data_IF_989226896576
#
_entry.id   IF_989226896576
#
_cell.length_a   1.000
_cell.length_b   1.000
_cell.length_c   1.000
_cell.angle_alpha   90.00
_cell.angle_beta   90.00
_cell.angle_gamma   90.00
#
_symmetry.space_group_name_H-M   'P 1'
#
loop_
_entity.id
_entity.type
_entity.pdbx_description
1 polymer ?
#
# COMPACT_ATOMS: atom_id res chain seq x y z
N UNK A 1 -5.00 0.99 36.20
CA UNK A 1 -4.83 1.89 35.12
C UNK A 1 -6.85 1.49 35.26
N UNK A 2 -7.61 3.57 35.13
CA UNK A 2 -8.94 3.12 34.88
C UNK A 2 -9.39 2.84 33.60
N UNK A 3 -10.29 2.47 33.58
CA UNK A 3 -11.21 1.79 33.16
C UNK A 3 -11.36 2.72 31.82
N UNK A 4 -10.86 3.16 31.28
CA UNK A 4 -10.98 4.61 29.70
C UNK A 4 -11.06 3.13 28.80
N UNK A 5 -12.23 3.98 28.40
CA UNK A 5 -13.06 2.79 27.12
C UNK A 5 -13.03 3.35 25.75
N UNK A 6 -12.50 2.82 25.05
CA UNK A 6 -12.03 3.46 23.42
C UNK A 6 -13.86 3.72 22.76
N UNK A 7 -13.67 4.69 22.77
CA UNK A 7 -15.15 5.79 22.43
C UNK A 7 -15.12 5.29 20.72
N UNK A 8 -16.30 4.58 20.31
CA UNK A 8 -16.25 4.07 18.81
C UNK A 8 -16.96 4.73 18.22
N UNK A 9 -16.66 4.97 17.20
CA UNK A 9 -17.49 6.24 16.22
C UNK A 9 -18.02 5.71 15.38
N UNK A 10 -17.46 4.41 14.35
CA UNK A 10 -18.05 3.57 13.85
C UNK A 10 -17.04 2.08 13.77
N UNK A 11 -17.66 1.15 13.68
CA UNK A 11 -17.32 0.07 13.72
C UNK A 11 -17.62 -0.84 12.50
N UNK A 12 -16.77 -2.01 12.08
CA UNK A 12 -17.25 -2.96 10.47
C UNK A 12 -18.13 -3.39 10.62
N UNK A 13 -19.32 -2.91 9.83
CA UNK A 13 -20.78 -3.83 9.44
C UNK A 13 -20.78 -4.99 9.40
N UNK A 14 -19.80 -5.60 8.59
CA UNK A 14 -19.68 -6.72 7.77
C UNK A 14 -19.18 -8.43 8.21
N UNK A 15 -19.75 -8.73 9.02
CA UNK A 15 -19.35 -9.84 9.87
C UNK A 15 -17.98 -9.83 10.40
N UNK A 16 -17.08 -10.69 10.50
CA UNK A 16 -15.99 -10.78 10.91
C UNK A 16 -14.68 -9.60 10.07
N UNK A 17 -14.03 -9.25 11.44
CA UNK A 17 -13.09 -8.45 10.70
C UNK A 17 -11.57 -8.46 11.20
N UNK A 18 -10.91 -8.25 11.16
CA UNK A 18 -9.44 -8.60 12.07
C UNK A 18 -9.20 -7.72 13.13
N UNK A 19 -8.77 -8.00 14.24
CA UNK A 19 -8.45 -7.36 15.56
C UNK A 19 -7.30 -6.29 15.20
N UNK A 20 -7.04 -5.98 14.36
CA UNK A 20 -5.98 -5.07 14.04
C UNK A 20 -5.78 -3.77 14.52
N UNK A 21 -7.01 -3.31 14.48
CA UNK A 21 -7.36 -1.94 15.17
C UNK A 21 -6.94 -2.07 16.81
N UNK A 22 -7.48 -2.53 17.39
CA UNK A 22 -7.54 -3.14 18.63
C UNK A 22 -5.92 -3.38 19.21
N UNK A 23 -5.17 -4.16 18.42
CA UNK A 23 -3.77 -4.41 18.92
C UNK A 23 -3.39 -2.74 18.04
N UNK A 24 -3.19 -1.94 17.82
CA UNK A 24 -2.86 -0.36 17.21
C UNK A 24 -3.35 0.31 18.61
N UNK A 25 -4.50 0.81 18.96
CA UNK A 25 -4.81 0.62 20.07
C UNK A 25 -4.44 0.74 21.21
N UNK A 26 -3.74 -0.42 21.89
CA UNK A 26 -3.02 -1.09 23.01
C UNK A 26 -1.64 -0.39 23.09
N UNK A 27 -0.83 -0.10 21.73
CA UNK A 27 0.12 0.21 21.80
C UNK A 27 0.21 1.90 21.94
N UNK A 28 -0.90 2.64 21.43
CA UNK A 28 -1.30 4.02 21.89
C UNK A 28 -1.44 3.81 23.46
N UNK A 29 -2.35 3.47 24.05
CA UNK A 29 -2.60 3.27 25.18
C UNK A 29 -1.45 3.12 26.17
N UNK A 30 -0.41 2.21 25.90
CA UNK A 30 1.02 2.40 26.28
C UNK A 30 1.94 3.28 26.35
N UNK A 31 1.81 3.47 25.15
CA UNK A 31 2.62 4.93 24.95
C UNK A 31 2.52 6.11 25.65
N UNK A 32 0.78 5.78 25.65
CA UNK A 32 -0.23 7.58 25.81
C UNK A 32 -0.97 6.60 27.19
N UNK A 33 -1.59 6.25 27.91
CA UNK A 33 -2.59 6.12 29.01
C UNK A 33 -3.37 7.27 29.51
N UNK A 34 -2.69 8.32 29.39
CA UNK A 34 -3.53 9.40 29.62
C UNK A 34 -4.50 9.95 28.53
N UNK A 35 -4.29 9.29 27.17
CA UNK A 35 -5.04 9.71 25.89
C UNK A 35 -6.26 9.19 26.00
N UNK A 36 -7.46 10.22 25.71
CA UNK A 36 -8.69 9.88 25.51
C UNK A 36 -8.64 9.19 23.94
N UNK A 37 -9.15 7.14 23.70
CA UNK A 37 -9.11 6.58 22.89
C UNK A 37 -10.22 6.89 21.83
N UNK A 38 -10.00 6.90 20.34
CA UNK A 38 -11.56 7.02 19.57
C UNK A 38 -11.08 5.79 18.56
N UNK A 39 -12.34 4.90 18.21
CA UNK A 39 -11.77 4.39 16.93
C UNK A 39 -13.04 4.64 15.89
N UNK A 40 -13.08 4.48 14.67
CA UNK A 40 -13.53 4.61 13.28
C UNK A 40 -13.03 3.44 12.50
N UNK A 41 -13.69 2.50 11.71
CA UNK A 41 -13.54 1.61 10.74
C UNK A 41 -13.12 2.19 9.17
N UNK A 42 -11.99 2.46 8.33
CA UNK A 42 -11.93 2.48 7.42
C UNK A 42 -11.86 1.48 6.33
N UNK A 43 -12.49 0.05 7.22
CA UNK A 43 -12.59 -0.72 5.95
C UNK A 43 -13.66 -0.78 5.08
N UNK A 44 -14.10 -0.47 5.16
CA UNK A 44 -15.97 -0.61 4.22
C UNK A 44 -15.22 0.19 2.53
N UNK A 45 -14.88 0.93 2.89
CA UNK A 45 -14.28 1.72 1.83
C UNK A 45 -13.91 3.40 1.99
N UNK A 46 -13.02 4.08 0.67
CA UNK A 46 -12.30 5.25 0.89
C UNK A 46 -13.07 6.32 1.42
N UNK A 47 -14.74 6.30 0.96
CA UNK A 47 -15.70 7.26 0.99
C UNK A 47 -15.81 7.35 2.33
N UNK A 48 -15.96 5.90 2.74
CA UNK A 48 -16.02 5.82 4.57
C UNK A 48 -15.19 5.72 5.36
N UNK A 49 -13.83 5.73 5.21
CA UNK A 49 -12.29 6.37 5.34
C UNK A 49 -12.08 7.46 5.42
N UNK A 50 -12.95 8.73 4.37
CA UNK A 50 -12.40 10.26 4.62
C UNK A 50 -13.62 10.92 5.11
N UNK A 51 -14.78 10.12 5.49
CA UNK A 51 -15.70 10.40 6.24
C UNK A 51 -15.22 10.30 8.13
N UNK A 52 -15.09 8.60 8.33
CA UNK A 52 -14.68 8.93 9.49
C UNK A 52 -13.34 9.56 9.84
N UNK A 53 -12.40 10.10 8.68
CA UNK A 53 -11.31 10.92 9.20
C UNK A 53 -12.31 12.41 9.58
N UNK A 54 -13.10 12.63 9.03
CA UNK A 54 -14.07 14.04 9.33
C UNK A 54 -14.34 14.19 10.50
N UNK A 55 -15.01 12.61 10.98
CA UNK A 55 -15.61 12.35 12.09
C UNK A 55 -14.69 12.36 13.15
N UNK A 56 -13.43 11.80 13.38
CA UNK A 56 -12.41 11.94 14.12
C UNK A 56 -12.25 13.39 14.28
N UNK A 57 -12.01 14.28 13.50
CA UNK A 57 -11.95 15.95 13.60
C UNK A 57 -12.80 16.44 14.45
N UNK A 58 -13.83 16.10 13.92
CA UNK A 58 -15.01 16.92 14.53
C UNK A 58 -15.72 16.01 16.33
N UNK A 59 -14.65 15.39 16.31
CA UNK A 59 -14.78 14.49 17.84
C UNK A 59 -13.26 15.34 18.52
N UNK A 60 -12.87 15.94 18.10
CA UNK A 60 -11.73 16.80 18.43
C UNK A 60 -10.31 16.03 19.08
N UNK A 61 -10.12 14.95 18.40
CA UNK A 61 -8.76 14.22 17.86
C UNK A 61 -7.84 14.93 17.55
N UNK A 62 -6.50 15.15 18.41
CA UNK A 62 -5.57 15.51 18.17
C UNK A 62 -4.93 15.04 16.95
N UNK A 63 -4.77 13.87 17.28
CA UNK A 63 -3.78 12.96 16.28
C UNK A 63 -4.91 11.46 15.97
N UNK A 64 -4.74 11.34 14.71
CA UNK A 64 -5.32 10.46 13.64
C UNK A 64 -3.90 9.34 13.13
N UNK A 65 -4.46 8.26 13.39
CA UNK A 65 -3.31 7.43 12.72
C UNK A 65 -4.36 6.35 12.10
N UNK A 66 -3.40 5.53 11.19
CA UNK A 66 -4.56 4.99 9.97
C UNK A 66 -3.31 3.54 9.97
N UNK A 67 -4.04 2.51 9.53
CA UNK A 67 -2.94 1.67 8.96
C UNK A 67 -3.74 0.63 7.89
N UNK A 68 -4.09 1.41 6.76
CA UNK A 68 -4.83 0.93 5.43
C UNK A 68 -4.37 1.31 4.05
N UNK A 69 -4.32 0.74 3.00
CA UNK A 69 -3.91 0.74 1.70
C UNK A 69 -5.07 0.52 0.43
N UNK A 70 -5.67 1.28 0.23
CA UNK A 70 -6.56 1.07 -1.14
C UNK A 70 -5.95 0.85 -2.43
N UNK A 71 -5.57 -0.36 -2.44
CA UNK A 71 -5.47 -0.91 -4.01
C UNK A 71 -5.85 -0.22 -5.30
N UNK A 72 -6.67 -0.02 -5.21
CA UNK A 72 -8.03 0.90 -6.18
C UNK A 72 -7.47 2.60 -5.91
N UNK A 73 -7.10 2.75 -4.78
CA UNK A 73 -6.81 4.52 -4.67
C UNK A 73 -5.63 4.87 -5.62
N UNK A 74 -5.94 6.17 -6.50
CA UNK A 74 -5.05 6.71 -7.12
C UNK A 74 -3.57 6.54 -6.75
N UNK A 75 -2.27 6.41 -7.29
CA UNK A 75 -0.93 6.04 -7.41
C UNK A 75 -0.35 7.44 -7.41
N UNK A 76 -0.53 8.10 -8.47
CA UNK A 76 -0.03 9.21 -9.45
C UNK A 76 -0.68 10.95 -9.01
N UNK A 77 -2.11 10.48 -8.28
CA UNK A 77 -2.27 11.65 -7.66
C UNK A 77 -3.33 11.90 -6.17
N UNK A 78 -3.44 12.55 -5.51
CA UNK A 78 -4.31 13.05 -4.76
C UNK A 78 -6.08 11.79 -5.14
N UNK A 79 -6.35 11.29 -3.84
CA UNK A 79 -7.54 10.73 -3.73
C UNK A 79 -8.48 11.51 -2.83
N UNK A 80 -9.34 10.67 -2.53
CA UNK A 80 -10.54 11.31 -1.44
C UNK A 80 -10.22 11.17 -0.41
N UNK A 81 -9.33 10.13 0.16
CA UNK A 81 -8.83 9.89 1.59
C UNK A 81 -7.74 10.70 1.77
N UNK A 82 -6.68 11.00 0.53
CA UNK A 82 -5.25 11.86 0.65
C UNK A 82 -6.33 13.08 0.86
N UNK A 83 -7.63 13.93 0.52
CA UNK A 83 -7.82 14.92 0.36
C UNK A 83 -8.28 15.08 1.94
N UNK A 84 -8.84 14.37 2.40
CA UNK A 84 -9.27 13.86 3.75
C UNK A 84 -8.09 14.48 4.95
N UNK A 85 -7.28 13.02 4.45
CA UNK A 85 -5.86 13.86 5.57
C UNK A 85 -5.41 15.12 5.03
N UNK A 86 -5.04 15.86 3.89
CA UNK A 86 -4.67 16.93 3.67
C UNK A 86 -5.61 18.04 4.40
N UNK A 87 -7.13 17.68 4.48
CA UNK A 87 -8.21 18.42 5.24
C UNK A 87 -7.50 18.76 6.57
N UNK A 88 -7.84 17.56 7.48
CA UNK A 88 -7.69 17.78 8.74
C UNK A 88 -6.08 18.09 9.15
N UNK A 89 -5.01 17.75 8.76
CA UNK A 89 -3.76 18.61 8.54
C UNK A 89 -3.86 19.72 8.70
N UNK A 90 -4.18 20.41 7.53
CA UNK A 90 -5.02 21.79 7.39
C UNK A 90 -5.99 22.48 8.74
N UNK A 91 -6.62 21.70 9.51
CA UNK A 91 -7.56 21.96 10.67
C UNK A 91 -6.46 21.89 12.23
N UNK A 92 -5.04 21.49 12.04
CA UNK A 92 -4.24 21.57 12.89
C UNK A 92 -4.00 20.07 13.37
N UNK A 93 -4.53 18.70 13.19
CA UNK A 93 -4.42 17.94 13.20
C UNK A 93 -3.27 16.87 12.71
N UNK A 94 -2.65 15.79 13.71
CA UNK A 94 -1.23 15.42 12.67
C UNK A 94 -1.85 14.17 12.68
N UNK A 95 -1.39 13.85 11.03
CA UNK A 95 -1.58 12.42 11.25
C UNK A 95 -0.78 11.51 10.39
N UNK A 96 -1.02 10.42 10.87
CA UNK A 96 -0.13 8.69 10.76
C UNK A 96 -0.40 8.03 10.45
N UNK A 97 -0.03 8.02 9.12
CA UNK A 97 -0.02 6.62 8.38
C UNK A 97 1.02 5.86 8.43
N UNK A 98 0.65 4.33 8.33
CA UNK A 98 1.47 3.39 7.71
C UNK A 98 2.17 3.41 6.65
N UNK A 99 3.34 2.93 6.54
CA UNK A 99 4.14 3.29 5.31
C UNK A 99 3.66 1.75 4.21
N UNK A 100 2.95 0.60 4.22
CA UNK A 100 2.56 -0.53 3.99
C UNK A 100 4.15 -1.25 4.17
N UNK A 101 3.65 -2.94 3.92
CA UNK A 101 4.50 -3.47 4.31
C UNK A 101 4.88 -4.18 2.51
N UNK A 102 4.90 -3.56 1.78
CA UNK A 102 5.48 -3.89 0.64
C UNK A 102 7.18 -3.70 -0.38
N UNK A 103 7.80 -3.71 0.90
CA UNK A 103 8.69 -3.75 0.44
C UNK A 103 9.46 -2.78 -0.25
N UNK A 104 10.49 -3.12 -1.50
CA UNK A 104 10.28 -3.09 -2.90
C UNK A 104 9.63 -3.36 -4.02
N UNK A 105 8.33 -4.19 -3.78
CA UNK A 105 7.85 -4.92 -5.19
C UNK A 105 6.95 -4.23 -5.77
N UNK A 106 7.54 -3.43 -6.91
CA UNK A 106 6.93 -2.56 -7.11
C UNK A 106 7.99 -2.29 -8.94
N UNK A 107 7.04 -1.96 -9.64
CA UNK A 107 7.53 -1.96 -11.02
C UNK A 107 7.05 -0.44 -11.49
N UNK A 108 7.91 0.96 -11.98
CA UNK A 108 7.51 2.03 -12.47
C UNK A 108 8.52 2.40 -13.93
N UNK A 109 7.79 3.00 -14.72
CA UNK A 109 8.47 3.23 -16.40
C UNK A 109 7.39 4.10 -17.39
N UNK A 110 7.72 4.40 -18.13
CA UNK A 110 7.23 5.30 -18.73
C UNK A 110 6.85 4.00 -20.11
N UNK A 111 5.95 3.95 -20.55
CA UNK A 111 5.30 2.62 -21.53
C UNK A 111 6.11 2.78 -22.38
N UNK A 112 6.87 2.28 -23.39
CA UNK A 112 7.87 2.20 -23.98
C UNK A 112 6.64 0.83 -24.92
N UNK A 113 6.84 1.33 -26.54
CA UNK A 113 6.58 0.08 -27.07
C UNK A 113 7.86 -1.09 -27.61
N UNK A 114 7.75 -2.37 -27.07
CA UNK A 114 8.77 -3.33 -27.60
C UNK A 114 8.39 -3.21 -29.16
N UNK A 115 10.01 -3.83 -29.58
CA UNK A 115 10.12 -4.22 -31.28
C UNK A 115 8.81 -4.96 -31.69
N UNK A 116 8.59 -4.59 -33.10
CA UNK A 116 8.34 -5.95 -34.03
C UNK A 116 7.93 -7.17 -33.86
N UNK A 117 7.49 -8.44 -33.69
CA UNK A 117 6.11 -7.83 -33.88
C UNK A 117 4.93 -8.05 -32.46
N UNK A 118 5.61 -7.14 -31.05
CA UNK A 118 5.50 -7.26 -29.86
C UNK A 118 4.69 -6.13 -29.65
N UNK A 119 4.70 -4.72 -30.50
CA UNK A 119 4.55 -3.29 -30.30
C UNK A 119 3.61 -3.09 -29.31
N UNK A 120 2.33 -4.22 -29.29
CA UNK A 120 1.13 -3.29 -28.29
C UNK A 120 2.06 -3.86 -27.15
N UNK A 121 3.07 -4.42 -26.47
CA UNK A 121 3.39 -4.59 -25.43
C UNK A 121 4.73 -3.76 -24.51
N UNK A 122 4.76 -3.37 -23.67
CA UNK A 122 6.03 -2.58 -22.79
C UNK A 122 7.59 -3.13 -23.11
N UNK A 123 8.35 -2.38 -24.02
CA UNK A 123 9.56 -3.04 -23.35
C UNK A 123 10.20 -2.74 -22.33
N UNK A 124 10.66 -3.77 -21.05
CA UNK A 124 10.90 -3.89 -20.37
C UNK A 124 12.79 -3.42 -20.54
N UNK A 125 13.31 -3.27 -21.40
CA UNK A 125 14.40 -3.26 -21.94
C UNK A 125 15.15 -4.04 -22.41
N UNK A 126 16.28 -3.35 -23.57
CA UNK A 126 16.65 -3.87 -24.76
C UNK A 126 15.91 -4.61 -25.90
N UNK A 127 14.42 -4.71 -25.90
CA UNK A 127 13.38 -4.92 -26.87
C UNK A 127 12.87 -6.48 -26.30
N UNK A 128 13.16 -6.76 -24.67
CA UNK A 128 12.09 -7.62 -23.89
C UNK A 128 10.88 -7.19 -23.76
N UNK A 129 9.74 -7.90 -24.15
CA UNK A 129 8.43 -7.33 -23.64
C UNK A 129 8.15 -8.69 -22.44
N UNK A 130 8.86 -8.74 -21.59
CA UNK A 130 8.69 -10.28 -21.03
C UNK A 130 9.71 -9.84 -19.35
N UNK A 131 9.02 -9.50 -17.98
CA UNK A 131 9.42 -9.66 -17.26
C UNK A 131 9.67 -10.66 -16.66
N UNK A 132 10.49 -11.37 -15.96
CA UNK A 132 10.59 -12.96 -15.29
C UNK A 132 10.29 -12.54 -13.86
N UNK A 133 9.37 -13.20 -13.47
CA UNK A 133 9.32 -13.31 -12.15
C UNK A 133 9.36 -14.80 -11.39
N UNK A 134 9.87 -15.35 -10.41
CA UNK A 134 9.98 -15.71 -9.23
C UNK A 134 8.87 -15.87 -8.57
N UNK A 135 8.57 -16.75 -8.65
CA UNK A 135 6.65 -16.81 -7.48
C UNK A 135 7.03 -18.18 -6.35
N UNK A 136 6.69 -17.77 -5.60
CA UNK A 136 6.70 -18.76 -4.38
C UNK A 136 5.26 -19.43 -4.33
N UNK A 137 5.03 -20.32 -3.56
CA UNK A 137 3.49 -21.32 -3.08
C UNK A 137 2.73 -19.61 -2.45
N UNK A 138 1.72 -19.29 -2.50
CA UNK A 138 0.87 -18.48 -2.00
C UNK A 138 -0.45 -17.32 -2.56
N UNK A 139 -0.46 -16.45 -2.16
CA UNK A 139 -1.49 -15.71 -2.87
C UNK A 139 -1.02 -14.50 -3.36
N UNK A 140 -1.22 -13.68 -4.19
CA UNK A 140 -0.29 -12.95 -5.31
C UNK A 140 -1.41 -12.01 -5.43
N UNK A 141 -1.47 -10.48 -5.12
CA UNK A 141 -2.36 -9.28 -5.78
C UNK A 141 -1.20 -8.29 -6.01
N UNK A 142 -1.63 -7.86 -7.49
CA UNK A 142 -0.66 -6.97 -8.23
C UNK A 142 -1.31 -6.18 -8.59
N UNK A 143 -1.66 -4.98 -8.29
CA UNK A 143 -2.47 -3.98 -9.09
C UNK A 143 -1.32 -2.98 -9.64
N UNK A 144 -2.07 -2.55 -11.14
CA UNK A 144 -1.47 -1.50 -12.15
C UNK A 144 -2.18 -0.66 -12.29
N UNK A 145 -1.49 0.27 -12.44
CA UNK A 145 -1.81 1.91 -12.51
C UNK A 145 -1.24 2.39 -13.67
N UNK A 146 -1.84 3.49 -14.09
CA UNK A 146 -0.77 4.50 -15.18
C UNK A 146 -1.67 6.28 -14.74
N UNK A 147 -1.06 6.92 -14.97
CA UNK A 147 -1.02 8.39 -14.96
C UNK A 147 -2.24 9.21 -16.11
N UNK A 148 -3.53 9.10 -15.64
CA UNK A 148 -4.44 9.23 -16.62
C UNK A 148 -5.09 9.60 -15.81
N UNK A 149 -6.55 10.10 -16.09
CA UNK A 149 -7.90 10.49 -15.27
C UNK A 149 -8.53 9.14 -14.69
N UNK A 150 -8.98 10.12 -13.22
CA UNK A 150 -9.99 8.81 -12.82
C UNK A 150 -11.20 9.72 -12.70
N UNK A 151 -12.39 8.60 -13.74
CA UNK A 151 -13.76 8.75 -13.73
C UNK A 151 -14.78 9.17 -12.61
N UNK A 152 -14.05 8.29 -11.35
CA UNK A 152 -14.34 7.73 -9.91
C UNK A 152 -13.94 9.13 -8.99
N UNK A 153 -12.90 9.82 -9.54
CA UNK A 153 -12.89 10.78 -8.92
C UNK A 153 -13.35 12.11 -9.47
N UNK A 154 -14.19 12.13 -10.45
CA UNK A 154 -15.12 13.20 -10.92
C UNK A 154 -14.85 13.99 -12.46
N UNK A 155 -13.41 13.27 -13.06
CA UNK A 155 -13.09 13.55 -14.56
C UNK A 155 -14.23 13.32 -15.09
N UNK A 156 -14.52 14.89 -16.46
CA UNK A 156 -15.51 13.71 -17.08
C UNK A 156 -14.98 12.92 -18.28
N UNK A 157 -13.81 12.61 -18.87
CA UNK A 157 -13.34 11.96 -19.46
C UNK A 157 -12.91 10.76 -18.53
N UNK A 158 -12.54 10.73 -18.04
CA UNK A 158 -11.73 8.80 -17.24
C UNK A 158 -10.48 8.91 -18.10
N UNK A 159 -10.12 7.80 -18.10
CA UNK A 159 -8.44 7.31 -18.96
C UNK A 159 -8.78 7.67 -20.05
N UNK A 160 -7.65 7.74 -20.67
CA UNK A 160 -7.23 7.96 -22.03
C UNK A 160 -6.55 6.72 -23.07
N UNK A 161 -5.92 5.85 -22.03
CA UNK A 161 -5.22 4.99 -22.34
C UNK A 161 -6.11 3.52 -21.69
N UNK A 162 -5.81 2.62 -22.59
CA UNK A 162 -5.92 0.88 -21.74
C UNK A 162 -4.91 0.60 -21.56
N UNK A 163 -4.34 0.03 -20.44
CA UNK A 163 -3.18 -0.61 -20.08
C UNK A 163 -4.05 -2.07 -19.62
N UNK A 164 -2.94 -3.76 -19.42
CA UNK A 164 -3.47 -4.83 -19.59
C UNK A 164 -2.19 -5.22 -18.87
N UNK A 165 -2.57 -6.11 -17.70
CA UNK A 165 -1.59 -6.79 -17.09
C UNK A 165 -1.56 -8.46 -17.47
N UNK A 166 -0.66 -9.34 -17.29
CA UNK A 166 -0.34 -10.83 -17.89
C UNK A 166 0.16 -11.33 -17.33
N UNK A 167 0.03 -12.46 -17.01
CA UNK A 167 1.08 -13.91 -16.89
C UNK A 167 1.33 -14.25 -18.00
N UNK A 168 2.27 -14.54 -18.48
CA UNK A 168 2.77 -15.46 -19.90
C UNK A 168 4.19 -16.14 -19.80
N UNK A 169 4.24 -17.70 -20.08
CA UNK A 169 5.69 -18.40 -20.38
C UNK A 169 6.37 -17.78 -20.71
N UNK A 170 7.30 -18.48 -21.18
CA UNK A 170 9.19 -18.47 -21.74
C UNK A 170 8.63 -17.32 -23.07
N UNK A 171 7.86 -17.79 -23.92
CA UNK A 171 7.84 -17.44 -25.50
C UNK A 171 6.27 -16.81 -25.59
N UNK A 172 5.63 -15.99 -24.31
CA UNK A 172 5.04 -14.84 -24.43
C UNK A 172 3.60 -15.69 -24.82
N UNK A 173 3.15 -16.46 -25.14
CA UNK A 173 1.67 -16.89 -24.69
C UNK A 173 1.19 -16.59 -23.78
N UNK A 174 -0.14 -15.89 -23.11
CA UNK A 174 -0.68 -15.29 -22.30
C UNK A 174 -1.31 -16.92 -21.37
N UNK A 175 -0.86 -16.69 -20.31
CA UNK A 175 -1.78 -17.89 -19.11
C UNK A 175 -2.67 -17.23 -18.17
N UNK A 176 -2.55 -16.39 -18.17
CA UNK A 176 -3.68 -15.28 -17.17
C UNK A 176 -3.62 -13.36 -17.29
N UNK A 177 -4.58 -13.53 -17.00
CA UNK A 177 -4.23 -11.44 -17.04
C UNK A 177 -5.85 -10.97 -16.89
N UNK A 178 -5.28 -9.48 -16.38
CA UNK A 178 -6.82 -8.84 -16.64
C UNK A 178 -6.85 -7.31 -17.54
N UNK A 179 -8.08 -7.15 -18.52
CA UNK A 179 -7.67 -7.00 -19.77
C UNK A 179 -8.84 -5.89 -19.74
N UNK A 180 -9.61 -5.17 -18.46
CA UNK A 180 -11.12 -4.30 -18.84
C UNK A 180 -10.39 -3.45 -20.04
N UNK A 181 -11.44 -3.00 -20.64
CA UNK A 181 -11.53 -1.71 -20.82
C UNK A 181 -11.86 -0.86 -20.22
N UNK A 182 -10.57 0.32 -20.24
CA UNK A 182 -10.69 1.23 -19.04
C UNK A 182 -10.37 2.76 -19.29
N UNK A 183 -11.03 2.92 -21.15
CA UNK A 183 -11.40 3.83 -21.73
C UNK A 183 -12.40 4.75 -20.69
N UNK A 184 -12.01 5.77 -21.06
CA UNK A 184 -13.59 6.58 -20.15
C UNK A 184 -13.56 6.07 -18.31
N UNK A 185 -13.10 5.24 -18.14
CA UNK A 185 -13.28 5.04 -16.29
C UNK A 185 -12.55 5.26 -15.36
N UNK A 186 -11.50 4.16 -14.78
CA UNK A 186 -10.55 4.59 -13.69
C UNK A 186 -9.05 3.79 -14.40
N UNK A 187 -7.63 4.20 -14.26
CA UNK A 187 -6.73 3.53 -15.40
C UNK A 187 -6.78 2.90 -14.28
N UNK A 188 -6.85 1.73 -13.92
CA UNK A 188 -6.68 0.52 -12.64
C UNK A 188 -6.88 -1.04 -13.25
N UNK A 189 -5.96 -1.69 -13.59
CA UNK A 189 -6.24 -3.47 -13.21
C UNK A 189 -5.55 -3.61 -11.97
N UNK A 190 -6.46 -4.52 -11.36
CA UNK A 190 -5.82 -5.19 -10.27
C UNK A 190 -6.07 -7.42 -10.81
N UNK A 191 -4.87 -7.65 -10.38
CA UNK A 191 -5.13 -9.33 -10.85
C UNK A 191 -4.57 -9.85 -9.43
N UNK A 192 -5.19 -10.65 -9.07
CA UNK A 192 -5.17 -11.64 -8.11
C UNK A 192 -5.10 -12.67 -9.18
N UNK A 193 -4.44 -13.76 -7.81
CA UNK A 193 -3.88 -15.32 -8.41
C UNK A 193 -3.61 -15.98 -7.12
N UNK A 194 -3.09 -17.38 -7.52
CA UNK A 194 -2.59 -18.41 -6.19
C UNK A 194 -1.40 -18.79 -7.36
N UNK A 195 -0.04 -19.60 -6.70
CA UNK A 195 0.38 -19.90 -7.14
C UNK A 195 0.80 -21.07 -5.81
N UNK A 196 0.56 -22.61 -6.70
CA UNK A 196 0.36 -23.40 -5.71
C UNK A 196 1.77 -24.26 -5.84
N UNK A 197 2.74 -24.28 -6.65
CA UNK A 197 4.17 -24.85 -6.62
C UNK A 197 5.13 -23.58 -6.92
N UNK A 198 6.28 -23.16 -6.24
CA UNK A 198 7.58 -22.69 -6.91
C UNK A 198 7.54 -22.81 -8.47
N UNK A 199 7.60 -21.67 -9.26
CA UNK A 199 6.62 -20.90 -10.38
C UNK A 199 7.64 -20.03 -10.87
N UNK A 200 8.18 -20.33 -12.20
CA UNK A 200 8.74 -18.74 -12.89
C UNK A 200 7.89 -18.52 -13.77
N UNK A 201 7.38 -17.72 -14.19
CA UNK A 201 6.54 -17.18 -15.35
C UNK A 201 7.25 -15.56 -15.59
N UNK A 202 6.24 -14.81 -16.38
CA UNK A 202 7.30 -13.61 -16.88
C UNK A 202 5.36 -12.92 -17.13
N UNK A 203 5.71 -11.45 -16.50
CA UNK A 203 4.51 -10.10 -16.51
C UNK A 203 5.01 -9.76 -17.90
N UNK A 204 3.64 -9.55 -18.39
CA UNK A 204 3.45 -8.49 -19.66
C UNK A 204 2.44 -7.24 -19.30
N UNK A 205 3.04 -6.30 -19.65
CA UNK A 205 2.45 -5.18 -19.81
C UNK A 205 1.42 -4.76 -21.19
N UNK A 206 0.31 -4.80 -21.58
CA UNK A 206 0.57 -4.47 -22.91
C UNK A 206 -0.66 -2.80 -23.07
N UNK A 207 -0.50 -2.44 -23.89
CA UNK A 207 -1.40 -1.26 -24.57
C UNK A 207 -2.14 -1.58 -25.43
N UNK A 208 -4.11 -1.69 -25.05
CA UNK A 208 -4.82 -2.35 -26.10
C UNK A 208 -5.07 -1.12 -26.77
N UNK A 209 -5.38 -0.04 -26.18
CA UNK A 209 -5.73 1.34 -26.67
C UNK A 209 -5.21 2.86 -25.98
N UNK A 210 -5.15 3.72 -26.72
CA UNK A 210 -4.76 4.94 -26.22
C UNK A 210 -4.26 5.93 -27.22
N UNK A 211 -4.38 7.05 -27.19
CA UNK A 211 -3.78 8.46 -27.55
C UNK A 211 -2.01 8.90 -27.11
N UNK A 212 -1.87 8.08 -26.30
CA UNK A 212 -0.39 8.47 -25.57
C UNK A 212 0.86 8.06 -26.18
N UNK A 213 1.84 8.46 -26.72
CA UNK A 213 3.05 7.91 -26.80
C UNK A 213 4.09 7.37 -25.75
N UNK A 214 4.19 8.27 -24.46
CA UNK A 214 4.25 7.71 -23.43
C UNK A 214 3.49 7.88 -22.14
N UNK A 215 3.07 6.53 -21.07
CA UNK A 215 2.14 6.67 -20.50
C UNK A 215 3.14 6.46 -19.32
N UNK A 216 2.82 7.14 -18.37
CA UNK A 216 3.91 6.49 -16.90
C UNK A 216 2.52 5.88 -16.17
N UNK A 217 3.29 4.88 -16.08
CA UNK A 217 2.66 3.64 -15.28
C UNK A 217 3.45 2.81 -14.30
N UNK A 218 2.54 2.13 -13.08
CA UNK A 218 3.52 1.67 -12.02
C UNK A 218 2.58 0.33 -11.80
N UNK A 219 3.25 -0.33 -11.74
CA UNK A 219 2.71 -1.77 -10.29
C UNK A 219 3.23 -1.85 -9.08
N UNK A 220 2.22 -2.23 -8.50
CA UNK A 220 2.76 -2.40 -6.74
C UNK A 220 2.19 -3.89 -6.77
N UNK A 221 3.09 -5.02 -6.20
CA UNK A 221 2.63 -6.22 -5.16
C UNK A 221 2.28 -6.33 -3.90
N UNK A 222 0.68 -6.40 -4.02
CA UNK A 222 0.19 -5.69 -2.47
C UNK A 222 0.22 -7.15 -1.49
N UNK A 223 0.17 -8.20 -2.07
CA UNK A 223 0.38 -9.21 -1.78
C UNK A 223 1.47 -10.46 -2.51
N UNK A 224 2.54 -11.09 -1.82
CA UNK A 224 2.89 -11.59 -2.47
C UNK A 224 3.89 -13.28 -1.76
N UNK A 225 2.63 -13.76 -2.08
CA UNK A 225 2.95 -15.32 -1.43
C UNK A 225 2.86 -15.62 0.11
N UNK A 226 2.65 -16.88 0.64
CA UNK A 226 2.82 -16.94 2.12
C UNK A 226 4.16 -16.49 2.51
N UNK A 227 5.50 -16.13 1.98
CA UNK A 227 6.41 -15.54 2.94
C UNK A 227 7.12 -14.34 2.14
N UNK A 228 6.33 -13.70 1.41
CA UNK A 228 6.37 -12.54 0.72
C UNK A 228 7.21 -13.04 -0.18
N UNK A 229 7.99 -13.70 -0.83
CA UNK A 229 8.88 -13.63 -1.53
C UNK A 229 8.53 -13.57 -3.04
N UNK A 230 8.68 -12.36 -3.73
CA UNK A 230 8.29 -12.06 -5.00
C UNK A 230 9.54 -11.74 -5.85
N UNK A 231 10.37 -12.12 -6.49
CA UNK A 231 11.57 -11.60 -7.51
C UNK A 231 10.91 -11.46 -8.22
N UNK A 232 11.17 -10.17 -8.67
CA UNK A 232 11.08 -9.71 -10.27
C UNK A 232 12.51 -8.70 -10.53
N UNK A 233 12.68 -8.25 -11.54
CA UNK A 233 13.94 -7.49 -11.75
C UNK A 233 13.00 -5.89 -11.37
N UNK A 234 13.48 -5.46 -10.44
CA UNK A 234 12.51 -4.00 -9.63
C UNK A 234 13.11 -3.20 -10.50
N UNK A 235 12.72 -2.35 -11.69
CA UNK A 235 13.38 -1.39 -11.61
C UNK A 235 14.05 -0.19 -10.42
N UNK A 236 14.82 0.42 -10.87
CA UNK A 236 15.86 1.16 -9.76
C UNK A 236 15.40 2.08 -9.51
N UNK A 237 14.66 2.34 -7.92
CA UNK A 237 13.90 3.30 -7.34
C UNK A 237 12.58 3.37 -7.56
N UNK A 238 11.97 1.89 -7.78
CA UNK A 238 10.61 1.86 -7.70
C UNK A 238 10.11 2.03 -6.62
N UNK A 239 9.17 2.92 -6.23
CA UNK A 239 9.07 3.42 -4.96
C UNK A 239 7.52 2.67 -4.70
N UNK A 240 7.18 2.20 -3.31
CA UNK A 240 6.21 1.16 -3.06
C UNK A 240 4.95 2.17 -1.75
N UNK A 241 4.89 3.15 -1.53
CA UNK A 241 3.90 3.92 -0.43
C UNK A 241 3.15 4.77 -1.90
N UNK A 242 2.18 4.59 -2.04
CA UNK A 242 1.33 5.01 -2.71
C UNK A 242 -0.44 5.65 -1.99
N UNK A 243 -1.37 6.09 -2.36
CA UNK A 243 -2.23 6.05 -2.21
C UNK A 243 -2.00 7.64 -0.08
N UNK A 244 -3.03 7.60 -0.14
CA UNK A 244 -3.27 8.57 0.90
C UNK A 244 -2.06 8.60 2.13
N UNK A 245 -1.09 7.32 2.35
CA UNK A 245 -0.14 7.36 3.02
C UNK A 245 1.32 8.25 2.16
N UNK A 246 1.12 8.52 1.17
CA UNK A 246 1.76 9.28 0.18
C UNK A 246 1.25 10.89 0.02
N UNK A 247 0.41 11.35 0.60
CA UNK A 247 -0.32 12.70 0.75
C UNK A 247 1.03 13.50 1.66
N UNK A 248 0.85 14.66 1.61
CA UNK A 248 1.74 15.79 1.76
C UNK A 248 1.27 15.88 3.56
N UNK A 249 0.16 16.41 4.20
CA UNK A 249 -0.31 16.12 4.96
C UNK A 249 -0.16 14.83 5.73
N UNK A 250 -0.17 13.40 5.56
CA UNK A 250 0.31 12.39 6.53
C UNK A 250 1.85 12.67 6.88
N UNK A 251 2.03 12.40 7.85
CA UNK A 251 3.32 11.37 8.79
C UNK A 251 3.45 10.23 8.22
N UNK A 252 4.34 9.77 7.01
CA UNK A 252 4.50 8.15 6.59
C UNK A 252 5.34 7.56 7.69
N UNK A 253 4.99 6.52 8.45
CA UNK A 253 6.06 5.57 9.04
C UNK A 253 6.45 4.52 8.60
N UNK A 254 7.34 4.31 8.52
CA UNK A 254 8.39 3.13 8.33
C UNK A 254 8.35 2.23 9.34
N UNK A 255 9.31 1.21 9.27
CA UNK A 255 9.26 0.02 10.28
C UNK A 255 10.74 0.02 10.84
N UNK A 256 11.32 -0.25 11.80
CA UNK A 256 12.20 -0.90 12.46
C UNK A 256 12.05 -1.59 13.33
N UNK A 257 12.37 -2.96 13.47
CA UNK A 257 12.31 -4.15 14.41
C UNK A 257 12.71 -3.62 16.28
N UNK A 258 12.05 -3.52 16.62
CA UNK A 258 12.27 -3.08 17.96
C UNK A 258 13.95 -3.66 18.95
N UNK A 259 14.15 -5.05 18.47
CA UNK A 259 15.62 -5.99 18.75
C UNK A 259 16.63 -5.11 18.38
N UNK A 260 16.71 -4.30 16.70
CA UNK A 260 17.43 -3.90 15.70
C UNK A 260 18.03 -2.30 16.12
N UNK A 261 16.78 -1.62 17.48
CA UNK A 261 17.25 -0.31 18.08
C UNK A 261 18.45 0.05 18.93
N UNK A 262 18.65 1.12 18.97
CA UNK A 262 20.42 1.35 19.62
C UNK A 262 20.16 0.90 21.22
N UNK A 263 18.86 1.20 21.57
CA UNK A 263 18.55 0.36 22.78
C UNK A 263 18.66 -0.78 23.18
N UNK A 264 18.69 -2.21 21.94
CA UNK A 264 18.98 -3.15 22.02
C UNK A 264 20.12 -3.36 21.39
N UNK A 265 21.51 -2.21 20.96
CA UNK A 265 23.00 -2.49 20.17
C UNK A 265 22.49 -2.67 19.07
N UNK A 266 21.22 -2.21 18.43
CA UNK A 266 20.71 -2.66 16.88
C UNK A 266 21.68 -1.52 16.08
N UNK A 267 21.10 -1.40 14.61
CA UNK A 267 21.81 -0.01 13.82
C UNK A 267 20.66 0.43 13.13
N UNK A 268 19.58 0.66 13.64
CA UNK A 268 17.86 1.11 12.93
C UNK A 268 17.67 0.96 11.32
N UNK A 269 18.04 -0.37 11.04
CA UNK A 269 18.16 -0.86 9.70
C UNK A 269 16.13 -0.79 9.49
N UNK A 270 15.91 -0.50 8.47
CA UNK A 270 14.37 -0.61 8.12
C UNK A 270 14.19 -2.19 7.93
N UNK A 271 12.72 -2.52 8.51
CA UNK A 271 12.68 -4.01 8.11
C UNK A 271 12.18 -4.23 7.34
N UNK A 272 13.04 -5.08 6.41
CA UNK A 272 12.89 -5.66 5.33
C UNK A 272 11.63 -5.44 4.43
N UNK A 273 10.25 -5.82 5.15
CA UNK A 273 9.16 -5.36 4.39
C UNK A 273 8.63 -4.17 4.77
N UNK A 274 9.35 -3.04 5.24
CA UNK A 274 8.96 -1.74 4.70
C UNK A 274 8.71 -1.55 4.02
N UNK A 275 7.45 -0.80 3.33
CA UNK A 275 7.31 0.07 1.73
C UNK A 275 8.45 1.60 1.88
N UNK A 276 9.24 1.44 0.67
CA UNK A 276 10.38 2.78 0.35
C UNK A 276 9.95 3.51 -0.68
N UNK A 277 10.21 4.61 -0.67
CA UNK A 277 9.94 5.91 -1.55
C UNK A 277 8.43 6.61 -1.50
N UNK A 278 8.25 7.62 -1.81
CA UNK A 278 6.99 8.17 -2.43
C UNK A 278 6.79 8.15 -3.93
N UNK A 279 6.02 7.60 -4.22
CA UNK A 279 4.97 7.94 -5.39
C UNK A 279 5.31 9.21 -6.08
N UNK A 280 5.73 9.33 -7.03
CA UNK A 280 5.75 10.74 -7.94
C UNK A 280 3.80 11.18 -8.29
N UNK A 281 3.30 12.33 -7.35
CA UNK A 281 1.58 12.70 -7.80
C UNK A 281 1.84 14.08 -8.07
N UNK A 282 0.88 13.98 -9.58
CA UNK A 282 1.25 15.35 -10.50
C UNK A 282 2.50 15.36 -10.90
N UNK A 283 3.37 14.38 -11.17
CA UNK A 283 4.87 14.24 -11.67
C UNK A 283 5.79 15.15 -10.37
N UNK A 284 4.95 15.45 -9.69
CA UNK A 284 6.00 15.61 -8.06
C UNK A 284 6.57 14.63 -6.92
N UNK A 285 7.89 14.57 -7.08
CA UNK A 285 8.17 13.66 -6.13
C UNK A 285 7.99 13.92 -4.56
N UNK A 286 7.54 13.07 -3.75
CA UNK A 286 7.19 12.89 -2.40
C UNK A 286 7.94 11.92 -1.90
N UNK A 287 8.72 12.55 -0.65
CA UNK A 287 10.18 12.00 0.25
C UNK A 287 9.32 11.36 1.41
N UNK A 288 9.22 10.16 0.88
CA UNK A 288 8.76 9.12 2.14
C UNK A 288 9.17 7.84 1.81
N UNK A 289 9.24 6.93 3.55
CA UNK A 289 8.48 7.22 4.82
C UNK A 289 8.89 8.90 5.55
N UNK A 290 8.51 9.79 6.46
CA UNK A 290 8.93 10.81 6.59
C UNK A 290 9.88 10.26 8.19
N UNK A 291 9.38 9.25 9.23
CA UNK A 291 9.87 8.29 10.26
C UNK A 291 9.81 6.97 10.02
N UNK A 292 10.58 7.09 11.31
CA UNK A 292 11.17 5.19 11.33
C UNK A 292 10.30 5.14 12.48
N UNK A 293 9.82 3.94 13.25
CA UNK A 293 8.92 3.56 14.79
C UNK A 293 9.17 1.99 14.74
N UNK A 294 9.40 1.84 16.11
CA UNK A 294 9.19 0.28 16.58
C UNK A 294 8.36 -0.56 15.57
N UNK A 295 9.12 -1.70 15.69
CA UNK A 295 7.78 -2.93 15.21
C UNK A 295 8.08 -4.00 15.90
N UNK A 296 7.11 -5.04 16.36
CA UNK A 296 7.39 -6.44 17.15
C UNK A 296 7.33 -6.23 18.53
N UNK A 297 6.53 -4.81 19.21
CA UNK A 297 6.04 -4.85 20.18
C UNK A 297 4.98 -5.95 20.72
N UNK A 298 5.29 -6.36 22.17
CA UNK A 298 3.60 -7.03 22.33
C UNK A 298 2.41 -6.85 22.59
N UNK A 299 1.60 -7.95 22.00
CA UNK A 299 -0.11 -7.27 22.46
C UNK A 299 -0.65 -8.33 23.21
N UNK A 300 -1.76 -8.24 23.41
CA UNK A 300 -3.06 -9.77 23.46
C UNK A 300 -3.55 -10.07 22.22
N UNK A 301 -3.47 -9.73 21.17
CA UNK A 301 -4.61 -9.82 20.10
C UNK A 301 -3.36 -10.79 19.21
N UNK A 302 -3.77 -11.56 18.79
CA UNK A 302 -2.95 -12.74 17.85
C UNK A 302 -3.00 -12.50 16.96
N UNK A 303 -2.52 -11.68 16.33
CA UNK A 303 -2.65 -11.76 14.49
C UNK A 303 -1.91 -12.54 13.54
N UNK A 304 -1.34 -13.83 14.05
CA UNK A 304 -1.03 -15.12 13.38
C UNK A 304 0.71 -15.13 13.47
N UNK A 305 1.20 -13.64 14.02
CA UNK A 305 2.54 -13.78 14.51
C UNK A 305 3.24 -14.64 15.62
N UNK A 306 4.27 -15.67 15.45
CA UNK A 306 4.61 -15.97 16.78
C UNK A 306 4.64 -15.22 17.75
N UNK A 307 5.17 -15.58 19.39
CA UNK A 307 5.41 -15.25 20.09
C UNK A 307 7.16 -15.21 20.11
N UNK A 308 7.95 -14.20 20.11
CA UNK A 308 9.20 -14.02 19.50
C UNK A 308 9.97 -14.20 20.13
N UNK A 309 9.70 -13.32 21.13
CA UNK A 309 10.58 -13.22 22.53
C UNK A 309 10.18 -13.86 23.96
N UNK A 310 9.46 -15.19 23.29
CA UNK A 310 8.88 -15.89 24.02
C UNK A 310 8.12 -15.74 25.76
N UNK A 311 7.50 -14.28 25.62
CA UNK A 311 6.79 -14.04 27.25
C UNK A 311 5.85 -14.57 27.30
N UNK A 312 4.70 -15.23 25.77
CA UNK A 312 3.46 -15.36 25.90
C UNK A 312 2.53 -14.76 25.90
N UNK A 313 3.42 -13.17 24.99
CA UNK A 313 2.30 -12.76 24.09
C UNK A 313 2.62 -12.76 23.21
N UNK A 314 1.96 -12.34 21.61
CA UNK A 314 1.79 -12.35 20.31
C UNK A 314 2.78 -10.80 20.32
N UNK A 315 3.48 -11.54 19.23
CA UNK A 315 4.22 -9.88 18.57
C UNK A 315 3.43 -9.19 17.80
N UNK A 316 3.49 -7.57 17.64
CA UNK A 316 2.88 -7.26 16.45
C UNK A 316 3.67 -6.32 15.81
N UNK A 317 3.84 -7.38 14.45
CA UNK A 317 5.12 -6.73 13.10
C UNK A 317 4.36 -5.74 12.19
N UNK A 318 4.89 -5.20 11.29
CA UNK A 318 4.58 -4.29 10.02
C UNK A 318 4.96 -3.03 10.46
N UNK A 319 4.45 -2.28 9.79
CA UNK A 319 4.17 -1.04 9.28
C UNK A 319 2.76 -0.06 10.46
N UNK A 320 2.47 -1.10 10.72
CA UNK A 320 1.24 -1.09 11.45
C UNK A 320 1.53 -1.08 13.00
N UNK A 321 2.37 -1.96 13.17
CA UNK A 321 2.55 -1.39 14.57
C UNK A 321 3.52 -0.46 14.74
N UNK A 322 4.15 0.36 13.81
CA UNK A 322 5.67 1.05 13.78
C UNK A 322 4.30 2.40 13.69
N UNK A 323 3.12 2.82 13.20
CA UNK A 323 2.60 3.90 12.96
C UNK A 323 2.34 4.48 14.27
N UNK A 324 1.58 3.64 15.48
CA UNK A 324 0.82 4.10 16.61
C UNK A 324 1.85 4.16 17.72
N UNK A 325 3.12 4.13 17.51
CA UNK A 325 4.35 4.16 18.43
C UNK A 325 4.85 5.51 18.40
N UNK A 326 4.68 5.94 16.98
CA UNK A 326 5.02 7.47 16.22
C UNK A 326 3.96 8.38 16.87
N UNK A 327 2.56 8.35 16.85
CA UNK A 327 1.72 9.01 17.39
C UNK A 327 1.63 9.24 18.87
#
# INVERSE_FOLDING_TARGET
GGDQKVKVLQDYPFGPASDEGRAMLQILHDVAPEAELYFTTGFVSEGNMAAGIADLVAADCDIIVDDLTYMKGPFFRDGIVADAVNEATSLGVSYFSSAGNFANRSFEANFTAAPAPNEIRHDFGGGNSLQQLQLEPGQYIIALQWDDDFYSLGSLTGAQNDLDIYLANDNGSILYGFNRNNLGADPVEIMPFVVVNPTTTNLVIERAAGIGTQVPFKYVVFRAGNDGNFAAVPAANASTIVGHANSDGAITVGAVRYDNSPAYGGSLLAQQSSSRGGTKTEGVARNKPDIMAPTGGDTSVNLGAPDYDNNSFPNFFGTSASAPHAA
#
